data_IF_298702942811
#
_entry.id   IF_298702942811
#
_cell.length_a   1.000
_cell.length_b   1.000
_cell.length_c   1.000
_cell.angle_alpha   90.00
_cell.angle_beta   90.00
_cell.angle_gamma   90.00
#
_symmetry.space_group_name_H-M   'P 1'
#
loop_
_entity.id
_entity.type
_entity.pdbx_description
1 polymer ?
#
# COMPACT_ATOMS: atom_id res chain seq x y z
N UNK A 1 45.98 85.58 105.53
CA UNK A 1 47.00 86.41 105.19
C UNK A 1 47.83 85.77 104.01
N UNK A 2 47.07 86.61 102.68
CA UNK A 2 47.64 85.86 101.78
C UNK A 2 49.07 85.96 101.30
N UNK A 3 49.85 85.63 101.04
CA UNK A 3 51.28 85.20 100.30
C UNK A 3 51.58 86.81 99.18
N UNK A 4 52.26 87.42 99.67
CA UNK A 4 52.26 88.94 98.57
C UNK A 4 52.77 88.57 96.65
N UNK A 5 52.98 87.19 96.95
CA UNK A 5 53.00 86.53 95.20
C UNK A 5 52.12 86.62 94.64
N UNK A 6 50.74 86.87 94.90
CA UNK A 6 50.16 86.60 93.90
C UNK A 6 49.67 87.75 93.50
N UNK A 7 49.32 88.75 94.00
CA UNK A 7 49.09 90.16 93.73
C UNK A 7 50.41 90.95 92.62
N UNK A 8 51.59 90.27 92.05
CA UNK A 8 52.34 90.48 91.36
C UNK A 8 52.65 89.49 89.96
N UNK A 9 51.33 88.49 89.92
CA UNK A 9 51.15 87.48 89.01
C UNK A 9 50.33 88.09 88.02
N UNK A 10 49.54 89.40 88.02
CA UNK A 10 48.39 89.86 87.81
C UNK A 10 48.84 90.55 86.78
N UNK A 11 50.01 91.33 86.74
CA UNK A 11 50.21 92.10 85.33
C UNK A 11 51.66 91.27 84.72
N UNK A 12 51.59 91.44 83.84
CA UNK A 12 52.87 91.07 82.65
C UNK A 12 54.34 91.63 82.60
N UNK A 13 54.11 92.45 83.33
CA UNK A 13 55.75 93.38 84.29
C UNK A 13 56.43 92.69 84.87
N UNK A 14 56.48 91.88 85.45
CA UNK A 14 57.62 90.72 86.03
C UNK A 14 58.35 90.05 85.50
N UNK A 15 59.40 89.92 85.31
CA UNK A 15 60.14 89.38 84.46
C UNK A 15 61.04 88.59 86.00
N UNK A 16 61.16 87.46 86.76
CA UNK A 16 61.63 87.24 87.65
C UNK A 16 63.05 87.33 87.68
N UNK A 17 64.02 88.09 87.59
CA UNK A 17 65.71 88.07 88.00
C UNK A 17 66.16 87.54 88.68
N UNK A 18 66.74 86.79 88.34
CA UNK A 18 67.73 85.86 89.57
C UNK A 18 69.12 86.11 89.90
N UNK A 19 68.92 87.49 89.83
CA UNK A 19 70.39 88.44 90.49
C UNK A 19 69.69 89.44 91.29
N UNK A 20 68.61 89.61 91.73
CA UNK A 20 68.55 89.93 92.69
C UNK A 20 67.67 89.68 93.70
N UNK A 21 68.03 89.67 95.18
CA UNK A 21 67.18 89.15 96.35
C UNK A 21 66.51 89.91 96.85
N UNK A 22 65.04 89.89 97.22
CA UNK A 22 64.34 90.40 97.92
C UNK A 22 64.89 91.41 98.90
N UNK A 23 65.88 91.06 99.61
CA UNK A 23 67.02 91.66 100.91
C UNK A 23 67.21 92.62 100.27
N UNK A 24 68.34 92.33 99.16
CA UNK A 24 69.33 93.23 98.32
C UNK A 24 67.63 94.68 97.67
N UNK A 25 66.65 94.40 97.10
CA UNK A 25 65.78 95.07 96.95
C UNK A 25 65.49 95.86 97.80
N UNK A 26 64.79 95.24 99.29
CA UNK A 26 64.94 96.24 100.14
C UNK A 26 65.62 96.89 100.69
N UNK A 27 66.80 96.19 101.14
CA UNK A 27 67.94 97.64 101.18
C UNK A 27 68.47 98.48 100.09
N UNK A 28 68.00 98.73 98.73
CA UNK A 28 68.40 99.32 97.99
C UNK A 28 66.85 100.47 98.16
N UNK A 29 65.78 99.62 98.41
CA UNK A 29 65.05 101.27 98.87
C UNK A 29 65.28 101.89 100.28
N UNK A 30 65.53 101.60 101.07
CA UNK A 30 66.20 101.67 102.39
C UNK A 30 67.27 102.66 102.28
N UNK A 31 68.32 102.49 101.63
CA UNK A 31 69.10 103.35 101.58
C UNK A 31 68.85 104.64 100.71
N UNK A 32 67.95 104.57 99.42
CA UNK A 32 67.57 105.55 98.76
C UNK A 32 66.64 106.37 100.00
N UNK A 33 65.54 105.97 100.64
CA UNK A 33 64.55 106.75 101.64
C UNK A 33 65.64 106.92 102.31
N UNK A 34 66.25 106.73 103.10
CA UNK A 34 67.99 107.25 104.05
C UNK A 34 68.41 108.40 103.39
N UNK A 35 68.89 108.53 101.88
CA UNK A 35 69.17 109.17 101.28
C UNK A 35 68.48 110.50 101.31
N UNK A 36 67.62 110.22 100.82
CA UNK A 36 66.72 111.54 100.29
C UNK A 36 66.00 112.26 102.62
N UNK A 37 65.74 111.44 102.87
CA UNK A 37 66.06 112.19 103.88
C UNK A 37 67.09 112.05 105.07
N UNK A 38 68.58 112.43 104.47
CA UNK A 38 69.60 112.82 104.79
C UNK A 38 69.95 114.48 104.17
N UNK A 39 69.25 114.15 102.84
CA UNK A 39 69.58 115.25 101.92
C UNK A 39 68.39 116.54 102.65
N UNK A 40 67.17 115.57 102.83
CA UNK A 40 66.13 117.07 103.30
C UNK A 40 66.27 117.61 105.07
N UNK A 41 67.21 116.85 105.36
CA UNK A 41 67.77 116.97 107.34
C UNK A 41 68.94 118.36 106.59
N UNK A 42 69.39 118.18 105.82
CA UNK A 42 70.90 119.15 105.32
C UNK A 42 70.28 119.98 104.63
N UNK A 43 69.13 120.19 103.74
CA UNK A 43 67.90 121.29 102.96
C UNK A 43 67.48 121.90 104.20
N UNK A 44 67.46 121.52 105.50
CA UNK A 44 66.54 121.96 106.08
C UNK A 44 67.74 122.79 107.63
N UNK A 45 69.03 122.49 107.23
CA UNK A 45 69.84 123.85 108.31
C UNK A 45 69.65 124.97 107.88
N UNK A 46 68.42 125.17 107.73
CA UNK A 46 68.35 127.26 107.93
C UNK A 46 69.68 127.44 108.48
N UNK A 47 70.80 128.78 108.14
CA UNK A 47 70.48 130.05 107.67
C UNK A 47 69.82 130.37 108.77
N UNK A 48 70.54 130.93 110.61
CA UNK A 48 70.23 131.93 111.03
C UNK A 48 69.76 133.37 110.69
N UNK A 49 68.75 134.17 111.07
CA UNK A 49 68.26 135.29 110.70
C UNK A 49 68.82 135.92 111.55
N UNK A 50 70.11 136.92 110.78
CA UNK A 50 70.45 138.54 111.59
C UNK A 50 69.73 139.41 111.71
N UNK A 51 68.84 139.55 112.58
CA UNK A 51 67.81 140.62 112.86
C UNK A 51 68.39 141.46 113.40
N UNK A 52 69.22 142.59 112.45
CA UNK A 52 70.12 144.12 113.00
C UNK A 52 69.07 145.13 112.29
N UNK A 53 68.21 145.86 113.13
CA UNK A 53 67.61 147.11 112.91
C UNK A 53 67.91 148.09 112.29
N UNK A 54 67.78 148.60 111.44
CA UNK A 54 68.50 149.65 110.21
C UNK A 54 68.23 150.82 110.99
N UNK A 55 69.60 151.67 111.10
CA UNK A 55 69.47 153.51 110.95
C UNK A 55 70.56 153.99 110.05
N UNK A 56 70.60 154.76 109.70
CA UNK A 56 70.79 155.35 109.19
C UNK A 56 72.62 154.96 108.26
N UNK A 57 72.57 155.02 106.73
CA UNK A 57 72.80 156.50 106.37
C UNK A 57 72.15 156.01 104.44
N UNK A 58 71.57 157.37 104.11
CA UNK A 58 71.86 157.79 102.36
C UNK A 58 72.36 156.90 100.99
N UNK A 59 71.64 156.95 100.28
CA UNK A 59 72.05 157.47 98.70
C UNK A 59 71.87 156.07 98.18
N UNK A 60 71.20 156.12 96.92
CA UNK A 60 71.48 155.25 95.34
C UNK A 60 72.00 153.71 95.14
N UNK A 61 71.15 153.08 94.15
CA UNK A 61 69.95 153.49 92.77
C UNK A 61 69.29 151.93 92.98
N UNK A 62 68.37 152.22 92.20
CA UNK A 62 67.39 151.21 91.52
C UNK A 62 68.64 150.57 90.53
N UNK A 63 68.60 148.94 90.42
CA UNK A 63 68.36 148.31 88.72
C UNK A 63 67.46 147.65 88.59
N UNK A 64 66.26 147.96 88.21
CA UNK A 64 65.16 147.25 88.01
C UNK A 64 65.55 146.80 86.52
N UNK A 65 65.52 145.51 86.43
CA UNK A 65 66.16 145.14 84.66
C UNK A 65 64.91 143.40 84.68
N UNK A 66 63.62 143.52 84.09
CA UNK A 66 63.05 142.69 83.76
C UNK A 66 62.27 141.47 84.61
N UNK A 67 60.93 141.41 84.70
CA UNK A 67 60.12 140.92 85.25
C UNK A 67 59.91 139.72 83.86
N UNK A 68 60.86 138.76 83.83
CA UNK A 68 60.30 137.59 82.64
C UNK A 68 60.53 136.08 83.21
N UNK A 69 61.49 136.39 84.01
CA UNK A 69 61.54 134.48 84.48
C UNK A 69 61.39 134.40 85.87
N UNK A 70 59.98 133.43 86.35
CA UNK A 70 60.23 133.13 87.45
C UNK A 70 60.93 131.52 88.02
N UNK A 71 61.22 130.95 89.09
CA UNK A 71 61.44 129.62 88.84
C UNK A 71 60.68 128.64 88.70
N UNK A 72 59.07 128.66 88.98
CA UNK A 72 57.71 128.17 88.25
C UNK A 72 57.87 128.31 86.87
N UNK A 73 58.46 129.64 86.10
CA UNK A 73 58.13 129.40 85.09
C UNK A 73 58.94 128.75 83.91
N UNK A 74 60.19 128.29 84.18
CA UNK A 74 61.23 127.72 84.10
C UNK A 74 60.35 126.44 84.10
N UNK A 75 60.23 125.56 85.16
CA UNK A 75 59.75 124.39 85.30
C UNK A 75 58.79 124.08 84.47
N UNK A 76 57.99 124.96 84.39
CA UNK A 76 56.48 124.68 83.55
C UNK A 76 56.79 124.42 82.44
N UNK A 77 57.36 125.35 81.56
CA UNK A 77 58.10 125.21 80.56
C UNK A 77 58.72 124.05 79.70
N UNK A 78 60.14 123.26 80.99
CA UNK A 78 60.57 122.36 80.57
C UNK A 78 59.34 121.20 80.65
N UNK A 79 58.37 121.28 81.67
CA UNK A 79 57.82 119.57 82.10
C UNK A 79 57.04 120.20 80.81
N UNK A 80 55.91 121.09 80.00
CA UNK A 80 55.79 121.53 79.05
C UNK A 80 56.44 120.66 77.37
N UNK A 81 58.03 121.25 77.90
CA UNK A 81 58.37 120.97 76.27
C UNK A 81 58.42 119.21 76.08
N UNK A 82 59.05 118.58 77.34
CA UNK A 82 59.00 117.25 77.42
C UNK A 82 57.53 116.44 76.95
N UNK A 83 56.96 116.84 77.49
CA UNK A 83 55.23 116.72 76.69
C UNK A 83 55.40 116.57 75.51
N UNK A 84 55.25 117.49 74.86
CA UNK A 84 55.53 117.95 73.68
C UNK A 84 56.62 117.01 72.88
N UNK A 85 57.73 116.75 73.18
CA UNK A 85 58.56 115.76 73.05
C UNK A 85 58.11 113.94 72.38
N UNK A 86 57.14 113.94 73.84
CA UNK A 86 57.11 112.71 73.87
C UNK A 86 56.20 112.32 72.86
N UNK A 87 54.37 113.55 72.99
CA UNK A 87 53.88 113.17 72.17
C UNK A 87 53.53 113.31 70.90
N UNK A 88 54.75 113.83 70.38
CA UNK A 88 55.20 113.99 69.15
C UNK A 88 56.05 112.22 68.43
N UNK A 89 56.98 111.92 69.57
CA UNK A 89 56.99 110.70 69.29
C UNK A 89 56.19 109.31 69.38
N UNK A 90 55.34 109.46 70.17
CA UNK A 90 53.85 108.99 70.03
C UNK A 90 53.36 108.93 68.49
N UNK A 91 52.74 110.64 67.80
CA UNK A 91 52.14 110.48 66.54
C UNK A 91 52.69 110.02 65.54
N UNK A 92 54.51 110.81 65.64
CA UNK A 92 54.69 109.94 64.48
C UNK A 92 55.60 108.73 64.31
N UNK A 93 55.61 107.58 65.55
CA UNK A 93 55.49 106.28 65.65
C UNK A 93 54.24 105.37 64.97
N UNK A 94 53.41 106.30 65.59
CA UNK A 94 52.03 106.09 65.18
C UNK A 94 50.97 106.23 64.03
N UNK A 95 51.93 106.94 63.13
CA UNK A 95 51.81 107.75 61.89
C UNK A 95 49.86 108.03 61.77
N UNK A 96 49.83 108.93 63.25
CA UNK A 96 48.72 109.87 63.75
C UNK A 96 48.89 111.06 62.19
N UNK A 97 47.59 110.91 62.13
CA UNK A 97 47.51 111.95 61.35
C UNK A 97 46.41 113.05 61.53
N UNK A 98 46.97 114.46 61.39
CA UNK A 98 45.98 115.74 62.09
C UNK A 98 46.38 116.01 63.39
N UNK A 99 47.48 115.07 64.06
CA UNK A 99 48.30 115.86 65.31
C UNK A 99 49.02 117.46 65.10
N UNK A 100 48.17 117.95 66.08
CA UNK A 100 48.44 119.45 66.22
C UNK A 100 49.99 119.58 66.56
N UNK A 101 50.47 118.91 67.31
CA UNK A 101 51.84 119.04 67.88
C UNK A 101 52.74 118.95 66.88
N UNK A 102 52.01 118.17 66.23
CA UNK A 102 53.64 118.07 64.71
C UNK A 102 53.22 119.25 63.57
N UNK A 103 52.15 119.58 63.76
CA UNK A 103 51.38 121.12 62.80
C UNK A 103 52.51 122.31 63.95
N UNK A 104 51.62 122.43 64.81
CA UNK A 104 52.59 123.45 65.45
C UNK A 104 54.07 123.83 65.34
N UNK A 105 54.53 122.53 65.71
CA UNK A 105 55.86 122.55 65.52
C UNK A 105 56.56 122.59 64.57
N UNK A 106 55.58 122.92 62.95
CA UNK A 106 56.31 123.14 61.83
C UNK A 106 56.05 124.65 61.46
N UNK A 107 54.89 124.98 62.40
CA UNK A 107 54.72 126.32 62.28
C UNK A 107 55.24 127.50 62.70
N UNK A 108 55.54 126.63 64.16
CA UNK A 108 56.80 127.73 65.00
C UNK A 108 57.91 127.38 64.81
N UNK A 109 58.46 126.39 63.60
CA UNK A 109 60.24 126.74 63.44
C UNK A 109 60.40 127.68 62.71
N UNK A 110 59.51 128.68 62.16
CA UNK A 110 60.11 129.98 61.54
C UNK A 110 60.14 131.09 62.40
N UNK A 111 59.90 131.09 63.95
CA UNK A 111 59.65 131.90 64.66
C UNK A 111 60.78 131.85 65.75
N UNK A 112 61.28 133.08 66.09
CA UNK A 112 62.28 133.61 66.73
C UNK A 112 62.70 133.24 67.91
N UNK A 113 61.51 133.34 68.60
CA UNK A 113 61.29 133.19 70.24
C UNK A 113 60.28 131.66 70.74
N UNK A 114 60.72 130.42 69.47
CA UNK A 114 60.22 129.32 69.71
C UNK A 114 59.64 128.63 70.86
N UNK A 115 60.56 128.59 71.90
CA UNK A 115 60.18 128.08 73.53
C UNK A 115 60.18 129.60 74.65
N UNK A 116 60.95 130.40 74.58
CA UNK A 116 60.97 131.22 75.44
C UNK A 116 59.87 132.26 75.93
N UNK A 117 58.37 132.55 74.72
CA UNK A 117 57.47 132.78 74.73
C UNK A 117 56.42 132.14 75.84
N UNK A 118 55.49 132.49 76.61
CA UNK A 118 54.33 131.95 77.47
C UNK A 118 53.54 131.68 75.72
N UNK A 119 53.43 132.80 74.86
CA UNK A 119 52.42 132.61 74.23
C UNK A 119 52.90 130.66 73.07
N UNK A 120 54.24 130.71 72.90
CA UNK A 120 54.31 129.38 72.38
C UNK A 120 53.96 128.72 73.30
N UNK A 121 54.21 128.48 74.57
CA UNK A 121 53.48 127.58 75.34
C UNK A 121 52.08 127.36 75.46
N UNK A 122 51.72 127.95 75.57
CA UNK A 122 49.92 127.91 75.56
C UNK A 122 49.25 127.46 74.16
N UNK A 123 50.12 127.38 72.97
CA UNK A 123 50.11 126.67 71.77
C UNK A 123 50.42 125.81 71.65
N UNK A 124 51.57 125.18 72.60
CA UNK A 124 51.93 123.92 73.03
C UNK A 124 50.85 122.96 73.42
N UNK A 125 50.42 123.63 74.98
CA UNK A 125 49.08 123.40 75.66
C UNK A 125 47.83 122.88 75.02
N UNK A 126 47.50 123.82 74.52
CA UNK A 126 46.60 123.60 73.26
C UNK A 126 46.61 122.69 72.67
N UNK A 127 47.62 122.35 71.83
CA UNK A 127 48.10 120.83 70.88
C UNK A 127 48.34 119.95 71.54
N UNK A 128 48.76 120.00 72.43
CA UNK A 128 48.79 118.56 73.52
C UNK A 128 47.47 117.95 73.97
N UNK A 129 46.65 119.11 74.56
CA UNK A 129 45.18 118.67 74.91
C UNK A 129 44.24 118.20 73.25
N UNK A 130 44.59 118.69 72.15
CA UNK A 130 43.92 118.12 71.11
C UNK A 130 44.60 116.79 70.40
N UNK A 131 45.61 116.50 70.96
CA UNK A 131 46.52 115.38 70.70
C UNK A 131 45.98 113.98 71.49
N UNK A 132 45.88 114.92 72.66
CA UNK A 132 45.35 113.87 73.80
C UNK A 132 43.95 113.47 73.55
N UNK A 133 43.32 114.48 73.03
CA UNK A 133 41.50 113.93 72.53
C UNK A 133 41.70 113.04 71.39
N UNK A 134 41.86 113.37 70.49
CA UNK A 134 42.64 112.52 69.55
C UNK A 134 43.36 111.19 69.29
N UNK A 135 44.25 110.85 70.00
CA UNK A 135 44.28 109.76 70.57
C UNK A 135 43.45 108.83 71.80
N UNK A 136 42.23 109.54 72.14
CA UNK A 136 41.28 108.86 72.96
C UNK A 136 40.47 108.30 71.92
N UNK A 137 39.93 108.89 71.07
CA UNK A 137 38.72 108.83 70.30
C UNK A 137 39.15 107.66 69.02
N UNK A 138 40.73 108.11 68.57
CA UNK A 138 41.66 106.63 67.73
C UNK A 138 41.09 105.36 68.78
N UNK A 139 41.76 105.11 70.13
CA UNK A 139 41.66 103.98 71.15
C UNK A 139 40.29 103.40 71.06
N UNK A 140 39.31 104.15 71.36
CA UNK A 140 38.03 104.03 71.27
C UNK A 140 37.53 103.43 69.52
N UNK A 141 37.53 104.03 68.73
CA UNK A 141 37.34 103.96 67.43
C UNK A 141 37.98 102.20 67.24
N UNK A 142 39.40 102.08 67.72
CA UNK A 142 39.69 100.96 67.77
C UNK A 142 39.52 99.90 68.30
N UNK A 143 39.14 99.87 69.34
CA UNK A 143 38.39 98.77 70.53
C UNK A 143 37.14 98.67 69.83
N UNK A 144 36.40 99.60 69.54
CA UNK A 144 35.03 99.22 68.54
C UNK A 144 35.27 98.34 67.52
N UNK A 145 36.37 98.65 66.81
CA UNK A 145 36.79 97.81 65.83
C UNK A 145 36.68 96.35 65.80
N UNK A 146 37.90 96.67 66.94
CA UNK A 146 38.16 94.63 67.58
C UNK A 146 36.70 94.19 67.87
N UNK A 147 36.42 94.41 68.92
CA UNK A 147 35.01 93.90 69.10
C UNK A 147 34.15 93.68 68.21
N UNK A 148 33.84 94.06 67.14
CA UNK A 148 33.18 94.45 65.98
C UNK A 148 34.01 92.82 64.88
N UNK A 149 35.37 93.29 64.89
CA UNK A 149 35.89 91.64 63.96
C UNK A 149 35.92 90.36 64.60
N UNK A 150 35.68 90.56 66.43
CA UNK A 150 35.60 89.58 66.92
C UNK A 150 34.46 88.83 67.10
N UNK A 151 33.37 89.58 66.91
CA UNK A 151 31.94 88.64 66.98
C UNK A 151 31.91 88.27 65.69
N UNK A 152 32.42 89.49 64.62
CA UNK A 152 32.55 88.58 63.13
C UNK A 152 33.44 87.33 63.12
N UNK A 153 34.49 87.38 63.64
CA UNK A 153 35.24 85.85 63.67
C UNK A 153 34.44 84.76 64.80
N UNK A 154 33.36 85.04 65.38
CA UNK A 154 32.55 84.41 66.10
C UNK A 154 31.71 83.75 65.43
N UNK A 155 30.93 84.49 64.95
CA UNK A 155 29.99 84.50 63.66
C UNK A 155 30.49 83.11 62.43
N UNK A 156 31.21 83.43 61.76
CA UNK A 156 32.15 82.88 60.63
C UNK A 156 32.42 81.59 61.32
N UNK A 157 33.05 81.42 62.60
CA UNK A 157 33.30 80.21 63.21
C UNK A 157 32.12 78.98 63.34
N UNK A 158 30.84 79.72 63.57
CA UNK A 158 29.48 79.43 63.80
C UNK A 158 29.25 78.83 62.29
N UNK A 159 29.21 79.52 61.70
CA UNK A 159 28.79 79.13 60.03
C UNK A 159 29.58 78.49 59.51
N UNK A 160 30.93 78.21 59.59
CA UNK A 160 31.87 77.03 58.97
C UNK A 160 31.42 75.77 59.56
N UNK A 161 30.92 75.61 61.03
CA UNK A 161 30.59 74.35 61.85
C UNK A 161 29.32 73.72 61.46
N UNK A 162 28.50 74.34 60.92
CA UNK A 162 27.45 74.55 60.34
C UNK A 162 27.40 73.92 59.16
N UNK A 163 28.36 74.84 58.05
CA UNK A 163 28.74 74.15 57.12
C UNK A 163 29.62 72.60 56.87
N UNK A 164 30.11 72.30 57.67
CA UNK A 164 30.98 70.76 58.05
C UNK A 164 30.17 69.85 58.48
N UNK A 165 28.57 70.28 59.48
CA UNK A 165 28.32 69.47 60.07
C UNK A 165 27.01 68.90 58.66
N UNK A 166 26.77 69.75 57.83
CA UNK A 166 25.98 69.79 56.57
C UNK A 166 26.43 68.94 55.35
N UNK A 167 27.83 69.37 54.97
CA UNK A 167 28.99 68.42 54.63
C UNK A 167 29.14 66.74 55.22
N UNK A 168 28.92 66.33 56.24
CA UNK A 168 28.81 65.24 56.82
C UNK A 168 27.48 64.52 56.31
N UNK A 169 26.24 65.00 57.14
CA UNK A 169 24.90 65.13 56.47
C UNK A 169 24.47 64.56 55.44
N UNK A 170 25.41 65.61 54.15
CA UNK A 170 25.43 64.92 52.64
C UNK A 170 26.50 63.56 52.31
N UNK A 171 27.23 63.84 52.69
CA UNK A 171 28.15 62.72 52.45
C UNK A 171 27.86 61.49 53.21
N UNK A 172 26.63 61.18 54.21
CA UNK A 172 26.17 60.36 54.90
C UNK A 172 25.10 59.96 53.51
N UNK A 173 24.27 60.85 53.74
CA UNK A 173 22.70 60.39 52.64
C UNK A 173 23.52 60.05 51.12
N UNK A 174 24.48 60.87 50.46
CA UNK A 174 25.35 60.21 49.34
C UNK A 174 25.48 58.60 49.67
N UNK A 175 26.10 58.19 50.71
CA UNK A 175 26.65 56.86 50.84
C UNK A 175 25.35 55.71 51.27
N UNK A 176 24.23 55.95 51.76
CA UNK A 176 23.56 55.78 51.38
C UNK A 176 22.52 55.21 50.07
N UNK A 177 22.26 56.62 49.22
CA UNK A 177 21.77 56.40 47.69
C UNK A 177 22.85 55.44 47.06
N UNK A 178 24.13 55.43 47.45
CA UNK A 178 25.06 54.65 46.34
C UNK A 178 24.63 52.88 46.84
N UNK A 179 24.54 53.17 48.18
CA UNK A 179 24.18 51.88 48.46
C UNK A 179 22.77 50.86 48.42
N UNK A 180 21.66 51.74 48.17
CA UNK A 180 20.46 51.45 47.78
C UNK A 180 20.57 50.87 45.98
N UNK A 181 21.10 52.16 45.32
CA UNK A 181 21.63 52.16 43.82
C UNK A 181 22.21 50.20 44.10
N UNK A 182 23.38 50.02 44.65
CA UNK A 182 23.93 48.82 44.36
C UNK A 182 22.99 47.35 44.62
N UNK A 183 22.11 47.94 45.78
CA UNK A 183 21.30 46.73 45.84
C UNK A 183 19.95 46.65 44.98
N UNK A 184 19.80 48.17 44.15
CA UNK A 184 18.53 47.97 43.00
C UNK A 184 19.65 47.09 41.87
N UNK A 185 20.88 47.76 41.63
CA UNK A 185 21.25 46.54 40.13
C UNK A 185 21.40 45.37 40.93
N UNK A 186 21.83 44.53 42.22
CA UNK A 186 21.44 43.58 42.37
C UNK A 186 20.28 43.09 41.85
N UNK A 187 19.32 43.72 42.44
CA UNK A 187 17.50 42.98 42.66
C UNK A 187 17.20 43.18 41.00
N UNK A 188 18.08 44.06 40.28
CA UNK A 188 17.98 43.89 38.28
C UNK A 188 19.04 42.93 37.91
N UNK A 189 19.97 42.11 38.11
CA UNK A 189 20.59 41.16 37.67
C UNK A 189 19.64 39.94 38.06
N UNK A 190 18.97 39.71 39.30
CA UNK A 190 18.41 38.20 39.78
C UNK A 190 17.42 38.62 38.90
N UNK A 191 16.48 39.60 38.79
CA UNK A 191 15.09 39.92 37.39
C UNK A 191 15.45 39.21 36.54
N UNK A 192 16.57 39.28 35.81
CA UNK A 192 17.05 39.25 34.79
C UNK A 192 17.23 37.80 34.42
N UNK A 193 17.75 37.10 35.09
CA UNK A 193 18.46 35.73 35.52
C UNK A 193 16.84 35.11 35.76
N UNK A 194 15.79 35.62 36.78
CA UNK A 194 14.97 34.76 36.73
C UNK A 194 14.04 34.67 35.34
N UNK A 195 13.92 35.89 34.52
CA UNK A 195 13.05 36.20 33.21
C UNK A 195 14.18 35.09 32.29
N UNK A 196 15.22 35.13 32.73
CA UNK A 196 16.04 33.92 31.40
C UNK A 196 15.77 32.30 31.67
N UNK A 197 15.81 32.31 33.01
CA UNK A 197 15.53 30.96 33.16
C UNK A 197 13.62 30.19 32.72
N UNK A 198 13.05 31.40 33.42
CA UNK A 198 11.07 31.19 32.70
C UNK A 198 11.10 31.36 31.40
N UNK A 199 11.91 31.68 30.69
CA UNK A 199 11.91 32.20 28.81
C UNK A 199 12.82 30.68 28.17
N UNK A 200 13.66 30.16 29.42
CA UNK A 200 14.36 29.20 28.93
C UNK A 200 12.98 27.69 28.89
N UNK A 201 12.15 27.91 30.15
CA UNK A 201 11.41 26.72 30.69
C UNK A 201 9.99 26.73 29.65
N UNK A 202 9.74 28.16 29.02
CA UNK A 202 8.77 28.40 28.40
C UNK A 202 8.79 27.68 27.11
N UNK A 203 10.18 27.97 26.42
CA UNK A 203 10.66 27.00 25.00
C UNK A 203 10.85 25.95 25.34
N UNK A 204 10.94 25.49 26.50
CA UNK A 204 11.35 23.79 26.50
C UNK A 204 9.66 23.42 26.79
N UNK A 205 8.14 23.80 27.06
CA UNK A 205 7.36 23.98 27.55
C UNK A 205 6.76 23.62 25.36
N UNK A 206 7.19 24.67 24.68
CA UNK A 206 6.52 25.39 23.59
C UNK A 206 6.42 23.91 22.93
N UNK A 207 8.74 23.32 22.65
CA UNK A 207 8.52 22.25 22.00
C UNK A 207 7.91 20.60 22.68
N UNK A 208 7.36 20.70 23.79
CA UNK A 208 6.62 19.83 24.34
C UNK A 208 5.55 19.47 23.45
N UNK A 209 4.60 20.88 23.38
CA UNK A 209 3.49 20.75 22.83
C UNK A 209 3.43 20.38 21.17
N UNK A 210 4.77 21.27 20.30
CA UNK A 210 4.66 21.41 18.90
C UNK A 210 4.93 19.45 18.44
N UNK A 211 5.40 18.71 19.71
CA UNK A 211 6.06 17.56 19.78
C UNK A 211 4.30 16.52 19.76
N UNK A 212 3.84 17.02 21.18
CA UNK A 212 2.40 16.55 21.17
C UNK A 212 1.16 16.65 19.95
N UNK A 213 1.10 18.07 19.51
CA UNK A 213 0.77 18.17 18.48
C UNK A 213 0.52 17.25 17.07
N UNK A 214 1.93 17.28 16.74
CA UNK A 214 2.63 16.31 15.69
C UNK A 214 2.22 14.68 16.21
N UNK A 215 2.33 14.54 17.68
CA UNK A 215 1.98 13.11 17.82
C UNK A 215 0.14 12.91 17.41
N UNK A 216 -0.50 13.28 17.76
CA UNK A 216 -2.53 14.47 17.51
C UNK A 216 -2.51 14.09 15.48
N UNK A 217 -1.72 14.49 15.46
CA UNK A 217 -1.98 14.53 13.52
C UNK A 217 -1.62 13.20 13.28
N UNK A 218 -0.78 12.70 13.57
CA UNK A 218 -0.18 11.13 13.26
C UNK A 218 -1.34 10.55 14.00
N UNK A 219 -1.63 10.53 14.62
CA UNK A 219 -3.31 9.60 15.71
C UNK A 219 -4.36 9.51 14.73
N UNK A 220 -4.36 11.05 14.54
CA UNK A 220 -6.06 11.75 13.90
C UNK A 220 -5.97 10.82 12.44
N UNK A 221 -4.15 11.00 11.49
CA UNK A 221 -3.86 9.71 10.54
C UNK A 221 -4.42 8.58 10.38
N UNK A 222 -3.57 8.06 11.79
CA UNK A 222 -3.89 6.36 11.92
C UNK A 222 -5.03 5.55 12.04
N UNK A 223 -6.53 6.67 13.18
CA UNK A 223 -7.64 6.66 13.24
C UNK A 223 -8.30 7.00 11.69
N UNK A 224 -8.16 7.34 10.94
CA UNK A 224 -9.12 7.63 9.50
C UNK A 224 -8.71 6.79 8.55
N UNK A 225 -7.30 5.95 9.16
CA UNK A 225 -6.98 4.99 8.33
C UNK A 225 -7.27 3.71 8.88
N UNK A 226 -7.76 3.63 10.20
CA UNK A 226 -8.23 2.08 10.44
C UNK A 226 -10.26 2.18 10.03
N UNK A 227 -10.55 3.58 10.66
CA UNK A 227 -11.51 3.45 9.29
C UNK A 227 -11.88 2.98 8.39
N UNK A 228 -10.81 3.57 7.47
CA UNK A 228 -11.16 2.74 5.87
C UNK A 228 -10.90 1.24 5.92
N UNK A 229 -10.13 1.04 6.46
CA UNK A 229 -9.62 -0.99 6.85
C UNK A 229 -11.11 -1.15 7.44
N UNK A 230 -11.79 -0.41 8.05
CA UNK A 230 -12.68 -1.38 9.03
C UNK A 230 -13.69 -1.09 8.25
N UNK A 231 -13.96 -0.26 7.23
CA UNK A 231 -15.26 -0.29 5.95
C UNK A 231 -14.89 -1.41 4.76
N UNK A 232 -14.18 -0.98 4.22
CA UNK A 232 -13.45 -2.04 3.40
C UNK A 232 -13.33 -3.88 4.19
N UNK A 233 -12.72 -3.87 5.37
CA UNK A 233 -13.14 -5.37 5.92
C UNK A 233 -14.89 -5.52 6.11
N UNK A 234 -15.74 -4.61 6.18
CA UNK A 234 -17.30 -4.86 6.19
C UNK A 234 -17.77 -5.49 4.53
N UNK A 235 -17.36 -4.47 3.68
CA UNK A 235 -17.09 -4.56 2.39
C UNK A 235 -17.21 -5.59 2.26
N UNK A 236 -15.83 -6.43 1.68
CA UNK A 236 -15.20 -7.26 1.71
C UNK A 236 -16.07 -8.87 2.19
N UNK A 237 -16.68 -8.61 3.61
CA UNK A 237 -16.94 -9.52 4.41
C UNK A 237 -18.46 -9.66 3.66
N UNK A 238 -18.91 -8.70 3.13
CA UNK A 238 -20.21 -8.47 2.96
C UNK A 238 -20.12 -9.11 1.22
N UNK A 239 -19.30 -8.75 0.33
CA UNK A 239 -18.85 -9.39 -0.79
C UNK A 239 -18.82 -11.06 -0.76
N UNK A 240 -18.04 -11.51 0.27
CA UNK A 240 -17.43 -13.30 0.86
C UNK A 240 -18.96 -13.90 0.68
N UNK A 241 -20.11 -13.29 1.49
CA UNK A 241 -21.65 -13.49 2.20
C UNK A 241 -22.51 -14.06 0.84
N UNK A 242 -22.43 -12.65 0.13
CA UNK A 242 -22.83 -12.95 -1.05
C UNK A 242 -22.34 -13.67 -2.53
N UNK A 243 -20.70 -14.25 -2.52
CA UNK A 243 -20.18 -15.22 -3.30
C UNK A 243 -20.51 -16.71 -2.66
N UNK A 244 -20.70 -16.70 -1.15
CA UNK A 244 -21.13 -18.20 -0.75
C UNK A 244 -22.54 -18.67 -0.58
N UNK A 245 -23.70 -17.28 -1.03
CA UNK A 245 -25.11 -17.43 -1.27
C UNK A 245 -25.06 -17.94 -2.97
N UNK A 246 -24.05 -17.57 -4.03
CA UNK A 246 -24.35 -17.76 -5.28
C UNK A 246 -23.76 -19.05 -5.34
N UNK A 247 -22.94 -19.62 -4.57
CA UNK A 247 -22.73 -21.07 -4.51
C UNK A 247 -23.27 -21.85 -4.01
N UNK A 248 -24.15 -21.53 -2.81
CA UNK A 248 -25.53 -22.04 -2.29
C UNK A 248 -26.00 -22.48 -3.78
N UNK A 249 -26.73 -21.73 -4.26
CA UNK A 249 -27.69 -21.20 -5.71
C UNK A 249 -27.04 -22.25 -6.42
N UNK A 250 -25.81 -22.33 -6.99
CA UNK A 250 -25.43 -23.15 -8.01
C UNK A 250 -24.82 -24.00 -7.42
N UNK A 251 -24.74 -24.65 -6.52
CA UNK A 251 -25.16 -26.02 -5.69
C UNK A 251 -26.62 -26.92 -5.96
N UNK A 252 -26.91 -25.97 -5.44
CA UNK A 252 -28.59 -26.29 -5.60
C UNK A 252 -28.82 -26.88 -7.32
N UNK A 253 -28.74 -25.73 -8.15
CA UNK A 253 -28.65 -25.73 -9.34
C UNK A 253 -28.26 -27.25 -9.75
N UNK A 254 -26.96 -27.96 -9.49
CA UNK A 254 -26.42 -28.71 -10.19
C UNK A 254 -27.09 -30.09 -9.62
N UNK A 255 -27.41 -29.69 -8.33
CA UNK A 255 -28.14 -31.32 -7.59
C UNK A 255 -29.55 -31.67 -8.16
N UNK A 256 -30.53 -30.55 -8.69
CA UNK A 256 -31.53 -30.47 -9.97
C UNK A 256 -30.66 -31.01 -10.70
N UNK A 257 -30.09 -30.60 -10.98
CA UNK A 257 -29.32 -31.42 -12.78
C UNK A 257 -28.91 -33.39 -12.27
N UNK A 258 -27.93 -33.49 -11.34
CA UNK A 258 -27.90 -34.86 -11.10
C UNK A 258 -29.03 -35.54 -10.97
N UNK A 259 -30.37 -34.76 -10.37
CA UNK A 259 -31.34 -35.56 -10.25
C UNK A 259 -32.47 -36.10 -11.75
N UNK A 260 -32.15 -35.20 -12.53
CA UNK A 260 -32.50 -34.75 -13.96
C UNK A 260 -31.76 -36.20 -14.86
N UNK A 261 -30.35 -36.31 -14.70
CA UNK A 261 -29.92 -37.14 -15.15
C UNK A 261 -29.78 -38.31 -14.54
N UNK A 262 -29.90 -38.34 -13.40
CA UNK A 262 -30.43 -40.09 -13.16
C UNK A 262 -31.85 -40.55 -13.76
N UNK A 263 -32.62 -39.30 -13.35
CA UNK A 263 -34.25 -39.93 -14.42
C UNK A 263 -33.91 -40.28 -15.59
N UNK A 264 -33.29 -39.48 -16.14
CA UNK A 264 -32.63 -39.50 -17.60
C UNK A 264 -32.14 -41.32 -18.13
N UNK A 265 -31.44 -41.29 -17.32
CA UNK A 265 -30.35 -42.83 -17.24
C UNK A 265 -31.58 -43.99 -16.72
N UNK A 266 -32.08 -43.81 -15.66
CA UNK A 266 -33.61 -44.80 -15.38
C UNK A 266 -34.00 -45.08 -16.53
N UNK A 267 -34.56 -43.74 -17.79
CA UNK A 267 -35.82 -43.97 -19.05
C UNK A 267 -34.54 -44.83 -19.98
N UNK A 268 -33.11 -44.75 -20.30
CA UNK A 268 -32.50 -45.29 -20.98
C UNK A 268 -32.13 -46.40 -20.56
N UNK A 269 -31.91 -47.14 -19.59
CA UNK A 269 -31.49 -48.40 -19.11
C UNK A 269 -33.31 -49.01 -19.01
N UNK A 270 -34.27 -48.25 -19.36
CA UNK A 270 -35.22 -49.12 -19.38
C UNK A 270 -35.94 -49.53 -21.21
N UNK A 271 -35.45 -48.17 -21.98
CA UNK A 271 -35.32 -48.67 -23.23
C UNK A 271 -34.37 -49.73 -23.49
N UNK A 272 -33.12 -49.89 -22.90
CA UNK A 272 -32.49 -50.57 -23.46
C UNK A 272 -32.57 -52.09 -22.86
N UNK A 273 -33.16 -52.13 -21.64
CA UNK A 273 -34.13 -53.51 -21.47
C UNK A 273 -34.98 -53.88 -22.60
N UNK A 274 -35.72 -52.68 -22.69
CA UNK A 274 -36.50 -53.11 -23.63
C UNK A 274 -36.40 -53.41 -25.00
N UNK A 275 -35.33 -52.93 -25.42
CA UNK A 275 -34.85 -53.01 -26.43
C UNK A 275 -33.94 -54.30 -27.20
N UNK A 276 -33.29 -54.59 -26.10
CA UNK A 276 -33.01 -56.12 -26.08
C UNK A 276 -33.85 -57.15 -25.98
N UNK A 277 -34.99 -57.01 -25.17
CA UNK A 277 -36.42 -57.99 -25.53
C UNK A 277 -36.72 -58.59 -26.47
N UNK A 278 -37.06 -56.91 -27.10
CA UNK A 278 -37.45 -57.05 -28.49
C UNK A 278 -36.39 -57.27 -29.73
N UNK A 279 -35.05 -57.87 -29.38
CA UNK A 279 -34.14 -58.02 -30.03
C UNK A 279 -34.08 -59.97 -30.43
N UNK A 280 -33.56 -60.39 -28.74
CA UNK A 280 -34.30 -61.40 -28.38
C UNK A 280 -35.77 -62.05 -29.51
N UNK A 281 -36.53 -61.71 -28.94
CA UNK A 281 -37.64 -62.00 -29.60
C UNK A 281 -37.89 -61.83 -30.69
N UNK A 282 -36.91 -60.97 -32.11
CA UNK A 282 -36.70 -61.02 -33.19
C UNK A 282 -36.08 -61.89 -33.84
N UNK A 283 -34.69 -62.58 -32.77
CA UNK A 283 -33.61 -63.88 -32.85
C UNK A 283 -34.70 -64.90 -33.16
N UNK A 284 -35.39 -65.53 -32.15
CA UNK A 284 -36.28 -66.32 -32.08
C UNK A 284 -37.10 -66.64 -32.90
N UNK A 285 -37.76 -65.56 -33.32
CA UNK A 285 -38.52 -65.11 -34.93
C UNK A 285 -37.64 -65.84 -36.11
N UNK A 286 -36.37 -65.23 -36.56
CA UNK A 286 -35.59 -65.58 -37.20
C UNK A 286 -34.97 -66.95 -37.46
N UNK A 287 -34.99 -67.33 -35.92
CA UNK A 287 -34.13 -68.90 -35.61
C UNK A 287 -35.55 -69.96 -36.37
N UNK A 288 -36.55 -69.58 -36.01
CA UNK A 288 -37.95 -70.31 -36.54
C UNK A 288 -38.19 -70.10 -37.64
N UNK A 289 -37.93 -68.94 -38.29
CA UNK A 289 -38.28 -69.31 -39.94
C UNK A 289 -37.16 -69.92 -40.48
N UNK A 290 -35.71 -69.51 -39.90
CA UNK A 290 -34.50 -70.34 -40.74
C UNK A 290 -35.14 -72.00 -40.74
N UNK A 291 -35.40 -72.79 -39.26
CA UNK A 291 -35.46 -73.88 -38.93
C UNK A 291 -37.13 -74.37 -40.48
N UNK A 292 -37.87 -73.16 -40.41
CA UNK A 292 -38.65 -73.58 -41.98
C UNK A 292 -38.06 -73.64 -43.29
N UNK A 293 -36.94 -72.80 -43.37
CA UNK A 293 -36.16 -72.59 -44.67
C UNK A 293 -35.74 -74.44 -44.98
N UNK A 294 -34.80 -74.29 -44.11
CA UNK A 294 -33.92 -75.64 -43.89
C UNK A 294 -35.24 -77.03 -44.36
N UNK A 295 -35.78 -76.92 -43.28
CA UNK A 295 -36.81 -78.40 -43.68
C UNK A 295 -37.28 -78.20 -45.36
N UNK A 296 -37.91 -77.14 -45.47
CA UNK A 296 -38.08 -76.86 -47.04
C UNK A 296 -37.10 -77.26 -47.77
N UNK A 297 -35.52 -76.67 -47.96
CA UNK A 297 -34.64 -77.01 -48.37
C UNK A 297 -34.38 -78.73 -48.37
N UNK A 298 -34.52 -79.43 -47.42
CA UNK A 298 -34.77 -80.96 -47.16
C UNK A 298 -35.49 -81.62 -48.17
N UNK A 299 -37.03 -81.01 -47.96
CA UNK A 299 -37.79 -81.52 -48.90
C UNK A 299 -37.77 -81.27 -50.76
N UNK A 300 -36.64 -79.75 -50.58
CA UNK A 300 -36.65 -80.13 -52.60
C UNK A 300 -35.45 -80.86 -52.77
N UNK A 301 -34.74 -81.32 -51.99
CA UNK A 301 -33.56 -82.29 -52.25
C UNK A 301 -34.37 -83.37 -51.99
N UNK A 302 -35.01 -84.02 -51.74
CA UNK A 302 -35.64 -85.17 -51.55
C UNK A 302 -36.67 -85.48 -53.16
N UNK A 303 -37.16 -84.45 -53.07
CA UNK A 303 -37.91 -83.91 -54.29
C UNK A 303 -36.83 -83.95 -55.60
N UNK A 304 -36.13 -83.93 -55.28
CA UNK A 304 -35.07 -83.48 -56.88
C UNK A 304 -34.34 -85.34 -57.31
N UNK A 305 -33.88 -85.84 -55.79
CA UNK A 305 -33.97 -87.35 -55.77
C UNK A 305 -34.68 -88.16 -55.92
N UNK A 306 -35.87 -87.77 -56.20
CA UNK A 306 -37.64 -88.63 -56.72
C UNK A 306 -37.60 -88.30 -58.13
N UNK A 307 -37.08 -87.01 -58.36
CA UNK A 307 -36.72 -86.64 -60.13
C UNK A 307 -35.68 -87.61 -61.07
N UNK A 308 -34.71 -87.05 -60.59
CA UNK A 308 -33.26 -87.94 -60.97
C UNK A 308 -34.08 -89.65 -61.15
N UNK A 309 -34.62 -90.34 -59.85
CA UNK A 309 -34.54 -92.07 -60.34
C UNK A 309 -35.97 -91.81 -60.91
N UNK A 310 -36.93 -90.96 -61.37
CA UNK A 310 -37.54 -91.07 -62.16
C UNK A 310 -37.51 -90.91 -64.23
N UNK A 311 -36.05 -89.98 -64.17
CA UNK A 311 -35.85 -90.02 -65.35
C UNK A 311 -34.85 -91.52 -66.06
N UNK A 312 -33.91 -91.88 -64.74
CA UNK A 312 -33.51 -93.15 -64.85
C UNK A 312 -34.43 -94.08 -64.97
N UNK A 313 -35.54 -94.06 -64.50
CA UNK A 313 -36.49 -95.38 -65.16
C UNK A 313 -37.17 -94.94 -66.29
N UNK A 314 -37.44 -93.91 -66.48
CA UNK A 314 -37.81 -93.61 -67.90
C UNK A 314 -36.83 -93.80 -69.17
N UNK A 315 -35.49 -93.85 -68.72
CA UNK A 315 -34.23 -94.02 -69.90
C UNK A 315 -34.25 -95.44 -69.88
N UNK A 316 -34.27 -96.27 -68.98
CA UNK A 316 -34.26 -97.81 -68.74
C UNK A 316 -35.50 -98.23 -69.36
N UNK A 317 -36.80 -97.78 -69.56
CA UNK A 317 -38.09 -97.92 -70.61
C UNK A 317 -38.14 -97.62 -71.68
N UNK A 318 -37.04 -97.05 -72.53
CA UNK A 318 -36.73 -96.88 -73.66
C UNK A 318 -35.88 -97.88 -73.69
N UNK A 319 -34.89 -97.93 -73.26
CA UNK A 319 -33.98 -99.33 -73.66
C UNK A 319 -34.80 -101.05 -73.86
N UNK A 320 -35.73 -101.38 -73.34
CA UNK A 320 -36.77 -102.19 -73.17
C UNK A 320 -37.52 -102.55 -74.35
N UNK A 321 -38.20 -101.04 -74.69
CA UNK A 321 -38.95 -100.92 -76.01
C UNK A 321 -38.55 -101.04 -77.14
N UNK A 322 -37.12 -100.35 -77.27
CA UNK A 322 -36.08 -101.22 -78.32
C UNK A 322 -35.82 -102.30 -78.31
N UNK A 323 -35.79 -102.95 -77.61
CA UNK A 323 -35.36 -104.47 -77.63
C UNK A 323 -36.50 -105.44 -78.47
N UNK A 324 -37.89 -105.00 -77.89
CA UNK A 324 -39.02 -106.02 -77.90
C UNK A 324 -39.36 -105.56 -79.77
N UNK A 325 -39.52 -103.94 -80.03
CA UNK A 325 -39.29 -103.75 -81.49
C UNK A 325 -38.62 -104.37 -82.41
N UNK A 326 -37.39 -104.71 -82.18
CA UNK A 326 -36.23 -105.07 -82.88
C UNK A 326 -36.99 -106.99 -82.95
N UNK A 327 -37.67 -107.38 -81.48
CA UNK A 327 -37.93 -108.72 -81.45
C UNK A 327 -39.14 -109.04 -82.23
N UNK A 328 -39.82 -108.28 -82.29
CA UNK A 328 -41.67 -108.11 -82.93
C UNK A 328 -40.98 -108.17 -84.62
N UNK A 329 -39.70 -107.35 -85.09
CA UNK A 329 -38.99 -107.59 -86.71
C UNK A 329 -39.29 -109.07 -86.82
N UNK A 330 -38.55 -109.68 -86.32
CA UNK A 330 -37.65 -110.89 -86.50
C UNK A 330 -38.88 -111.99 -86.45
N UNK A 331 -39.58 -111.66 -85.37
CA UNK A 331 -40.57 -112.50 -85.61
C UNK A 331 -41.75 -112.54 -87.18
N UNK A 332 -42.22 -111.04 -87.07
CA UNK A 332 -43.11 -110.62 -88.57
C UNK A 332 -42.20 -111.50 -89.94
N UNK A 333 -40.90 -111.43 -90.01
CA UNK A 333 -40.48 -111.56 -90.91
C UNK A 333 -40.10 -113.60 -91.12
N UNK A 334 -40.17 -114.00 -90.05
CA UNK A 334 -40.47 -115.43 -90.06
C UNK A 334 -41.75 -115.36 -90.58
N UNK A 335 -42.99 -114.84 -89.80
CA UNK A 335 -44.23 -115.28 -90.51
C UNK A 335 -44.55 -115.26 -91.85
N UNK A 336 -43.90 -113.83 -92.70
CA UNK A 336 -44.11 -114.11 -94.17
C UNK A 336 -43.51 -114.87 -94.79
N UNK A 337 -42.34 -115.43 -94.41
CA UNK A 337 -41.41 -116.98 -95.05
C UNK A 337 -42.56 -118.09 -94.89
N UNK A 338 -42.83 -118.40 -93.93
CA UNK A 338 -43.72 -118.95 -93.69
C UNK A 338 -44.95 -119.25 -94.78
N UNK A 339 -45.58 -118.35 -94.61
CA UNK A 339 -47.16 -118.18 -95.66
C UNK A 339 -46.66 -117.81 -97.08
N UNK A 340 -45.28 -117.93 -98.01
CA UNK A 340 -45.02 -118.13 -99.29
C UNK A 340 -44.86 -119.45 -98.82
N UNK A 341 -44.32 -120.56 -98.41
CA UNK A 341 -44.04 -121.97 -97.79
C UNK A 341 -45.60 -122.97 -98.21
N UNK A 342 -46.30 -122.17 -97.29
CA UNK A 342 -47.86 -122.80 -97.24
C UNK A 342 -48.79 -122.61 -98.55
N UNK A 343 -48.49 -121.96 -99.78
CA UNK A 343 -48.82 -121.34 -100.59
C UNK A 343 -48.93 -122.63 -101.93
N UNK A 344 -47.27 -122.58 -101.83
CA UNK A 344 -46.59 -122.95 -102.87
C UNK A 344 -47.43 -124.25 -102.18
N UNK A 345 -47.44 -125.36 -101.22
CA UNK A 345 -48.07 -126.61 -100.72
C UNK A 345 -49.49 -126.70 -101.14
N UNK A 346 -50.16 -125.39 -100.94
CA UNK A 346 -51.42 -125.35 -101.54
C UNK A 346 -51.89 -125.54 -103.20
N UNK A 347 -51.00 -124.55 -103.74
CA UNK A 347 -50.90 -124.83 -105.49
C UNK A 347 -50.43 -126.29 -105.32
N UNK A 348 -49.40 -127.34 -104.69
CA UNK A 348 -48.76 -128.57 -105.23
C UNK A 348 -50.33 -129.78 -104.81
N UNK A 349 -50.75 -129.14 -104.03
CA UNK A 349 -52.33 -130.03 -103.41
C UNK A 349 -53.71 -129.93 -104.95
N UNK A 350 -54.16 -128.49 -105.30
CA UNK A 350 -54.45 -128.63 -105.86
C UNK A 350 -54.37 -129.10 -107.32
N UNK A 351 -52.98 -129.42 -107.64
CA UNK A 351 -52.24 -129.76 -109.15
C UNK A 351 -52.61 -131.68 -109.01
N UNK A 352 -52.59 -131.68 -108.12
CA UNK A 352 -53.11 -133.39 -107.43
C UNK A 352 -54.36 -133.77 -107.51
N UNK A 353 -55.59 -133.02 -106.80
CA UNK A 353 -56.69 -133.40 -106.71
C UNK A 353 -57.39 -132.75 -108.48
N UNK A 354 -57.00 -131.98 -109.28
CA UNK A 354 -57.54 -132.00 -110.40
C UNK A 354 -57.01 -133.14 -111.34
N UNK A 355 -55.72 -133.75 -111.36
CA UNK A 355 -55.24 -135.25 -111.28
C UNK A 355 -56.37 -136.12 -110.90
N UNK A 356 -56.87 -136.71 -109.59
CA UNK A 356 -57.76 -137.28 -109.44
C UNK A 356 -59.15 -137.04 -109.60
N UNK A 357 -59.84 -136.03 -110.03
CA UNK A 357 -60.90 -135.57 -110.88
C UNK A 357 -61.01 -136.18 -112.42
N UNK A 358 -59.80 -136.49 -112.84
CA UNK A 358 -60.01 -136.71 -114.39
C UNK A 358 -59.50 -138.34 -114.43
N UNK A 359 -59.18 -138.73 -113.42
CA UNK A 359 -59.34 -140.38 -113.20
C UNK A 359 -60.88 -140.73 -112.28
N UNK A 360 -61.57 -140.06 -111.84
CA UNK A 360 -63.14 -140.23 -111.48
C UNK A 360 -63.78 -139.96 -112.57
N UNK A 361 -63.90 -139.10 -113.39
CA UNK A 361 -64.16 -139.02 -114.69
C UNK A 361 -64.45 -140.04 -115.78
N UNK A 362 -63.14 -141.05 -115.44
CA UNK A 362 -62.63 -142.06 -116.50
C UNK A 362 -63.76 -143.37 -115.85
N UNK A 363 -63.75 -142.93 -114.84
CA UNK A 363 -64.70 -144.62 -114.10
C UNK A 363 -66.01 -144.25 -114.05
N UNK A 364 -66.83 -143.08 -113.80
CA UNK A 364 -67.67 -142.44 -114.27
C UNK A 364 -68.76 -143.25 -115.18
N UNK A 365 -68.00 -142.60 -116.83
CA UNK A 365 -68.26 -143.05 -118.33
C UNK A 365 -68.61 -144.30 -118.04
N UNK A 366 -67.64 -145.49 -117.60
CA UNK A 366 -67.59 -146.71 -117.73
C UNK A 366 -68.59 -147.86 -116.93
N UNK A 367 -69.37 -147.10 -115.23
CA UNK A 367 -70.11 -147.08 -114.81
C UNK A 367 -72.07 -146.88 -115.63
N UNK A 368 -71.75 -145.72 -116.54
CA UNK A 368 -72.96 -145.61 -117.00
C UNK A 368 -73.60 -146.62 -117.67
N UNK A 369 -73.29 -147.60 -118.52
CA UNK A 369 -73.55 -148.54 -119.28
C UNK A 369 -73.82 -150.29 -118.75
N UNK A 370 -73.87 -149.99 -117.50
CA UNK A 370 -74.37 -151.73 -117.08
C UNK A 370 -75.16 -151.92 -116.10
N UNK A 371 -76.23 -150.59 -115.85
CA UNK A 371 -77.31 -150.29 -114.43
C UNK A 371 -78.54 -149.62 -115.25
N UNK A 372 -79.40 -149.72 -116.40
CA UNK A 372 -80.62 -149.43 -116.34
C UNK A 372 -81.08 -150.45 -117.43
N UNK A 373 -82.14 -151.51 -117.05
CA UNK A 373 -83.03 -152.25 -117.48
C UNK A 373 -83.99 -151.80 -118.76
N UNK A 374 -85.19 -152.41 -119.97
CA UNK A 374 -85.51 -154.03 -119.30
C UNK A 374 -84.67 -155.00 -120.15
N UNK A 375 -85.09 -156.35 -120.00
CA UNK A 375 -86.80 -157.23 -119.48
C UNK A 375 -87.51 -156.96 -120.96
N UNK A 376 -87.97 -158.46 -121.11
CA UNK A 376 -88.91 -159.19 -122.44
C UNK A 376 -88.25 -158.77 -123.50
N UNK A 377 -88.19 -159.86 -124.41
CA UNK A 377 -88.62 -161.02 -124.48
C UNK A 377 -87.88 -162.04 -124.98
N UNK A 378 -88.08 -163.37 -124.97
CA UNK A 378 -87.50 -164.72 -125.66
C UNK A 378 -86.06 -164.83 -125.28
N UNK A 379 -85.83 -165.80 -124.31
CA UNK A 379 -85.98 -167.13 -123.86
C UNK A 379 -84.74 -167.72 -124.64
N UNK A 380 -84.15 -168.62 -123.21
CA UNK A 380 -83.34 -170.28 -122.93
C UNK A 380 -82.12 -170.25 -124.15
N UNK A 381 -81.03 -171.21 -123.94
CA UNK A 381 -80.67 -172.16 -122.55
C UNK A 381 -79.18 -172.43 -122.65
N UNK A 382 -78.69 -172.68 -121.20
CA UNK A 382 -77.90 -173.21 -121.33
C UNK A 382 -77.58 -174.35 -121.18
N UNK A 383 -76.23 -175.27 -121.63
CA UNK A 383 -75.61 -176.34 -121.29
C UNK A 383 -74.34 -176.15 -122.06
N UNK A 384 -72.90 -176.43 -121.18
CA UNK A 384 -71.70 -176.35 -121.73
C UNK A 384 -71.74 -177.47 -122.77
N UNK A 385 -72.09 -178.80 -123.67
CA UNK A 385 -71.87 -179.23 -124.50
C UNK A 385 -72.95 -178.53 -125.80
N UNK A 386 -73.40 -177.74 -125.38
CA UNK A 386 -74.50 -177.04 -126.55
C UNK A 386 -74.26 -175.85 -126.84
N UNK A 387 -73.05 -175.23 -126.33
CA UNK A 387 -72.17 -173.88 -126.73
C UNK A 387 -71.39 -174.39 -127.63
N UNK A 388 -70.70 -176.01 -127.44
CA UNK A 388 -69.97 -176.41 -128.10
C UNK A 388 -70.50 -176.90 -129.44
N UNK A 389 -71.94 -177.08 -129.50
CA UNK A 389 -72.95 -177.23 -130.74
C UNK A 389 -72.93 -176.25 -131.06
N UNK A 390 -73.15 -174.99 -130.92
CA UNK A 390 -73.69 -173.56 -131.21
C UNK A 390 -71.78 -173.56 -132.38
N UNK A 391 -70.70 -173.29 -131.52
CA UNK A 391 -69.61 -173.29 -132.71
C UNK A 391 -69.43 -175.24 -133.60
N UNK A 392 -70.28 -175.53 -133.19
CA UNK A 392 -70.07 -176.98 -134.61
C UNK A 392 -71.36 -176.67 -134.99
N UNK A 393 -72.28 -176.02 -134.96
CA UNK A 393 -73.43 -175.55 -135.67
C UNK A 393 -72.95 -174.38 -136.86
N UNK A 394 -72.60 -173.49 -136.35
CA UNK A 394 -71.58 -172.55 -137.09
C UNK A 394 -70.92 -173.47 -138.35
N UNK A 395 -70.23 -174.23 -138.07
CA UNK A 395 -69.22 -174.75 -138.60
C UNK A 395 -70.05 -175.97 -139.20
N UNK A 396 -70.99 -176.73 -138.77
CA UNK A 396 -71.93 -177.85 -139.68
C UNK A 396 -72.40 -176.17 -140.66
N UNK A 397 -72.63 -175.98 -140.16
CA UNK A 397 -73.84 -174.59 -141.48
C UNK A 397 -72.67 -174.02 -142.43
N UNK A 398 -71.29 -174.28 -142.17
CA UNK A 398 -69.97 -173.43 -143.04
C UNK A 398 -70.45 -175.14 -144.10
N UNK A 399 -69.73 -176.63 -143.24
CA UNK A 399 -70.03 -177.37 -144.01
C UNK A 399 -71.14 -178.06 -145.10
N UNK A 400 -72.55 -177.37 -144.20
CA UNK A 400 -73.83 -177.50 -145.00
C UNK A 400 -73.81 -176.58 -146.01
N UNK A 401 -73.42 -175.14 -145.94
CA UNK A 401 -73.11 -174.74 -147.60
C UNK A 401 -72.11 -175.08 -148.12
N UNK A 402 -71.50 -176.23 -147.76
CA UNK A 402 -70.60 -176.93 -148.29
C UNK A 402 -71.38 -178.05 -149.18
N UNK A 403 -71.88 -178.69 -148.12
CA UNK A 403 -73.28 -179.46 -149.22
C UNK A 403 -73.94 -178.85 -150.24
N UNK A 404 -74.66 -177.57 -149.61
CA UNK A 404 -75.98 -177.28 -150.40
C UNK A 404 -75.22 -176.80 -151.57
N UNK A 405 -74.21 -175.93 -151.56
CA UNK A 405 -73.84 -176.07 -152.83
C UNK A 405 -73.72 -177.03 -153.71
N UNK A 406 -73.20 -178.47 -153.47
CA UNK A 406 -72.63 -179.38 -153.89
C UNK A 406 -74.90 -180.28 -154.31
N UNK A 407 -75.51 -179.45 -153.60
CA UNK A 407 -76.76 -180.43 -153.84
C UNK A 407 -77.63 -178.84 -154.75
N UNK A 408 -76.44 -177.66 -155.09
CA UNK A 408 -77.44 -177.04 -156.16
C UNK A 408 -76.67 -177.03 -157.74
N UNK A 409 -75.34 -177.85 -157.52
CA UNK A 409 -75.44 -178.19 -158.77
C UNK A 409 -75.92 -179.60 -159.12
N UNK A 410 -76.13 -180.71 -157.85
CA UNK A 410 -76.73 -181.77 -158.34
C UNK A 410 -78.39 -181.71 -158.69
N UNK A 411 -78.65 -180.09 -158.12
CA UNK A 411 -80.28 -179.49 -158.71
C UNK A 411 -79.93 -179.40 -160.27
N UNK A 412 -78.98 -179.08 -160.84
CA UNK A 412 -78.53 -178.46 -161.76
C UNK A 412 -78.49 -179.66 -163.02
N UNK A 413 -77.77 -181.12 -162.31
CA UNK A 413 -77.92 -181.90 -162.77
C UNK A 413 -79.37 -182.46 -162.93
N UNK A 414 -80.73 -182.40 -161.73
CA UNK A 414 -81.81 -182.89 -161.81
C UNK A 414 -82.56 -182.12 -162.56
N UNK A 415 -83.07 -180.58 -162.92
CA UNK A 415 -83.64 -179.78 -163.42
C UNK A 415 -83.16 -179.67 -164.75
N UNK A 416 -82.48 -180.95 -165.53
CA UNK A 416 -82.56 -180.94 -166.83
C UNK A 416 -83.13 -182.61 -167.05
N UNK A 417 -83.38 -183.70 -165.87
CA UNK A 417 -83.65 -184.96 -165.79
C UNK A 417 -85.31 -185.10 -165.66
N UNK A 418 -85.82 -184.22 -165.30
CA UNK A 418 -87.65 -184.53 -164.69
C UNK A 418 -88.50 -183.44 -165.52
N UNK A 419 -88.09 -182.96 -166.73
CA UNK A 419 -88.97 -183.10 -167.64
C UNK A 419 -88.46 -184.69 -168.21
N UNK A 420 -89.26 -185.29 -167.64
CA UNK A 420 -90.72 -185.28 -168.43
C UNK A 420 -91.05 -186.53 -169.56
N UNK A 421 -90.38 -187.41 -170.04
CA UNK A 421 -91.51 -188.19 -170.81
C UNK A 421 -92.43 -189.05 -170.27
N UNK A 422 -93.51 -190.08 -170.53
CA UNK A 422 -94.10 -189.21 -171.98
C UNK A 422 -95.60 -189.91 -172.12
N UNK A 423 -96.40 -189.78 -172.68
CA UNK A 423 -97.51 -191.00 -173.61
C UNK A 423 -97.84 -190.53 -174.78
N UNK A 424 -98.60 -191.71 -175.15
CA UNK A 424 -99.02 -191.70 -176.94
C UNK A 424 -100.45 -191.22 -176.72
N UNK A 425 -100.74 -190.38 -178.04
CA UNK A 425 -102.26 -191.42 -178.61
C UNK A 425 -101.92 -190.62 -180.51
#
# INVERSE_FOLDING_TARGET
MPMVMEAFRASDLAIASKRVTLPALVWMLWSRARFVNDELYRGTATIQPTNIPAKDSKTCQTDIKSLTACENCTLAQDAITRLVELMEKICTNLHIKGSQILEVRKSMTNDLFYITQWCAVSKWCDALLNDIDLLGNLSWQSSYQSKKAHSRIKQIKQETTDYEDRLKALEEEKNKLRTDIDKAYESKANYIKKVSELTLKMKGKNSQIDALEKKCAELAFTESMMQSLKKELIDCKQSSIKEKERFIDVNNEVKIKIEEIEKMKAVLDEQTTAQTSKSFELQNKIDSQEGIINSLQQKIEALHMELDNSAKREETYKLEILKEQNHGAVIWRNYETLKDAIRKQEDLINEKEQNEEALLRTIELLKTQIACGPRSEIELTGDPIMDMENQKKENEETIKRLSEHNIQIEKTLHKLYSISTPELC
#
